data_IF_338407162976
#
_entry.id   IF_338407162976
#
_cell.length_a   1.000
_cell.length_b   1.000
_cell.length_c   1.000
_cell.angle_alpha   90.00
_cell.angle_beta   90.00
_cell.angle_gamma   90.00
#
_symmetry.space_group_name_H-M   'P 1'
#
loop_
_entity.id
_entity.type
_entity.pdbx_description
1 polymer ?
#
# COMPACT_ATOMS: atom_id res chain seq x y z
N UNK A 1 2.21 -11.80 9.39
CA UNK A 1 1.98 -10.42 8.41
C UNK A 1 0.11 -10.59 8.17
N UNK A 2 -0.49 -11.55 7.58
CA UNK A 2 -2.09 -11.37 7.79
C UNK A 2 -2.88 -11.29 9.18
N UNK A 3 -2.43 -11.95 10.21
CA UNK A 3 -3.16 -11.55 11.40
C UNK A 3 -2.73 -10.26 12.04
N UNK A 4 -1.41 -9.68 11.68
CA UNK A 4 -1.25 -8.32 11.79
C UNK A 4 -1.84 -7.16 11.18
N UNK A 5 -2.06 -7.70 9.98
CA UNK A 5 -3.52 -6.48 9.15
C UNK A 5 -5.02 -6.66 9.47
N UNK A 6 -5.11 -8.02 9.63
CA UNK A 6 -6.54 -8.56 10.34
C UNK A 6 -6.92 -7.73 11.43
N UNK A 7 -6.28 -7.38 12.40
CA UNK A 7 -5.64 -6.63 13.72
C UNK A 7 -5.60 -5.10 14.10
N UNK A 8 -5.16 -5.12 12.77
CA UNK A 8 -5.75 -3.34 12.58
C UNK A 8 -6.25 -3.01 11.88
N UNK A 9 -6.79 -3.89 11.20
CA UNK A 9 -8.20 -3.87 10.46
C UNK A 9 -9.35 -3.22 11.20
N UNK A 10 -9.60 -4.12 11.97
CA UNK A 10 -10.59 -4.34 12.97
C UNK A 10 -10.44 -3.38 14.18
N UNK A 11 -9.48 -2.93 14.27
CA UNK A 11 -9.14 -1.44 15.42
C UNK A 11 -9.65 -0.36 14.75
N UNK A 12 -9.65 -0.33 13.59
CA UNK A 12 -9.67 0.95 12.71
C UNK A 12 -11.05 0.83 12.58
N UNK A 13 -11.80 -0.44 12.13
CA UNK A 13 -13.32 -0.34 11.93
C UNK A 13 -14.17 0.34 12.62
N UNK A 14 -13.51 -0.58 14.47
CA UNK A 14 -13.93 -0.46 15.70
C UNK A 14 -13.91 1.33 16.21
N UNK A 15 -12.93 1.86 15.56
CA UNK A 15 -12.59 3.09 15.83
C UNK A 15 -13.61 4.29 15.07
N UNK A 16 -14.15 3.69 14.15
CA UNK A 16 -15.23 4.07 13.04
C UNK A 16 -14.29 4.85 12.05
N UNK A 17 -12.83 4.81 11.80
CA UNK A 17 -11.70 5.11 10.99
C UNK A 17 -11.95 4.36 9.58
N UNK A 18 -12.10 5.30 8.17
CA UNK A 18 -12.51 5.22 7.14
C UNK A 18 -11.45 3.92 7.04
N UNK A 19 -11.70 2.87 5.74
CA UNK A 19 -10.36 1.79 5.56
C UNK A 19 -10.66 2.22 3.81
N UNK A 20 -9.30 2.01 3.62
CA UNK A 20 -9.09 2.50 2.11
C UNK A 20 -8.12 0.90 1.39
N UNK A 21 -8.63 0.41 0.42
CA UNK A 21 -7.91 -1.01 -0.21
C UNK A 21 -7.80 -0.37 -1.61
N UNK A 22 -5.88 0.09 -1.28
CA UNK A 22 -5.64 0.49 -2.39
C UNK A 22 -4.89 -0.88 -3.73
N UNK A 23 -5.75 -1.44 -4.09
CA UNK A 23 -5.72 -2.38 -5.14
C UNK A 23 -5.26 -2.75 -6.73
N UNK A 24 -3.96 -2.97 -6.97
CA UNK A 24 -3.62 -3.06 -8.11
C UNK A 24 -4.80 -4.30 -9.28
N UNK A 25 -5.39 -3.16 -10.13
CA UNK A 25 -6.27 -3.91 -10.91
C UNK A 25 -6.31 -3.65 -12.40
N UNK A 26 -5.14 -4.45 -13.04
CA UNK A 26 -4.99 -4.34 -14.37
C UNK A 26 -5.84 -4.85 -15.53
N UNK A 27 -6.64 -4.33 -16.48
CA UNK A 27 -7.61 -4.84 -17.49
C UNK A 27 -7.02 -6.78 -17.98
N UNK A 28 -8.19 -7.45 -18.06
CA UNK A 28 -7.70 -8.78 -17.80
C UNK A 28 -6.95 -9.56 -19.74
N UNK A 29 -6.99 -8.32 -19.95
CA UNK A 29 -6.05 -8.40 -21.80
C UNK A 29 -4.81 -7.99 -20.91
N UNK A 30 -4.28 -7.28 -20.33
CA UNK A 30 -3.20 -6.20 -20.09
C UNK A 30 -2.71 -5.41 -20.43
N UNK A 31 -3.71 -4.79 -21.65
CA UNK A 31 -3.62 -3.37 -22.26
C UNK A 31 -2.82 -2.16 -21.54
N UNK A 32 -3.57 -2.06 -20.29
CA UNK A 32 -3.16 -0.72 -19.37
C UNK A 32 -1.48 -1.05 -18.69
N UNK A 33 -0.71 -2.20 -18.80
CA UNK A 33 -0.18 -2.94 -18.32
C UNK A 33 1.57 -1.80 -18.24
N UNK A 34 2.14 -1.16 -17.51
CA UNK A 34 3.26 -0.33 -17.96
C UNK A 34 4.32 -0.98 -18.79
N UNK A 35 4.53 -0.77 -19.70
CA UNK A 35 5.53 -1.47 -20.76
C UNK A 35 6.71 -0.86 -20.69
N UNK A 36 6.66 0.84 -19.82
CA UNK A 36 8.01 1.55 -19.62
C UNK A 36 8.84 1.13 -18.89
N UNK A 37 8.62 0.28 -17.72
CA UNK A 37 9.53 -0.61 -16.98
C UNK A 37 10.40 -2.05 -17.75
N UNK A 38 9.97 -2.85 -19.04
CA UNK A 38 10.08 -3.15 -19.23
C UNK A 38 11.65 -3.50 -19.63
N UNK A 39 12.14 -2.87 -20.34
CA UNK A 39 13.20 -2.21 -20.78
C UNK A 39 14.70 -2.09 -20.34
N UNK A 40 14.19 -1.13 -19.28
CA UNK A 40 15.18 -1.25 -17.91
C UNK A 40 15.48 -2.03 -17.62
N UNK A 41 14.95 -3.01 -16.60
CA UNK A 41 14.94 -3.98 -15.38
C UNK A 41 15.43 -4.95 -16.10
N UNK A 42 14.47 -5.42 -17.26
CA UNK A 42 14.73 -6.94 -18.12
C UNK A 42 15.66 -7.27 -18.52
N UNK A 43 17.06 -6.45 -18.69
CA UNK A 43 18.40 -6.79 -18.82
C UNK A 43 19.02 -7.53 -17.75
N UNK A 44 18.52 -6.35 -16.73
CA UNK A 44 19.62 -7.25 -15.37
C UNK A 44 18.64 -8.20 -14.95
N UNK A 45 16.87 -8.53 -14.91
CA UNK A 45 16.85 -9.53 -14.34
C UNK A 45 17.05 -10.87 -15.07
N UNK A 46 17.12 -10.71 -16.58
CA UNK A 46 17.49 -11.56 -16.82
C UNK A 46 19.08 -12.18 -17.07
N UNK A 47 19.77 -11.11 -16.25
CA UNK A 47 20.91 -11.68 -15.77
C UNK A 47 20.81 -12.40 -14.69
N UNK A 48 20.46 -11.85 -14.01
CA UNK A 48 20.02 -12.20 -12.39
C UNK A 48 19.66 -13.40 -12.40
N UNK A 49 18.78 -13.97 -13.08
CA UNK A 49 17.55 -15.36 -13.11
C UNK A 49 17.11 -16.14 -14.40
N UNK A 50 17.67 -15.56 -15.41
CA UNK A 50 17.79 -16.37 -16.56
C UNK A 50 16.34 -15.41 -17.15
N UNK A 51 15.77 -16.44 -19.06
CA UNK A 51 15.11 -15.86 -19.56
C UNK A 51 14.02 -15.80 -18.94
N UNK A 52 13.50 -14.42 -18.05
CA UNK A 52 12.05 -14.29 -17.61
C UNK A 52 11.28 -13.82 -18.58
N UNK A 53 9.82 -14.85 -18.80
CA UNK A 53 8.73 -14.60 -18.91
C UNK A 53 7.96 -13.32 -18.55
N UNK A 54 7.74 -12.08 -18.33
CA UNK A 54 7.32 -11.18 -17.71
C UNK A 54 5.95 -11.01 -18.70
N UNK A 55 5.16 -11.20 -17.65
CA UNK A 55 3.79 -11.23 -18.31
C UNK A 55 2.88 -10.61 -17.52
N UNK A 56 2.28 -9.96 -17.76
CA UNK A 56 1.39 -8.94 -16.81
C UNK A 56 0.72 -9.48 -15.78
N UNK A 57 0.81 -9.09 -14.48
CA UNK A 57 0.57 -9.38 -13.10
C UNK A 57 -0.56 -8.78 -12.49
N UNK A 58 -1.44 -9.10 -11.78
CA UNK A 58 -2.42 -8.54 -10.79
C UNK A 58 -3.63 -8.08 -11.92
N UNK A 59 -4.11 -9.04 -12.99
CA UNK A 59 -4.79 -8.84 -13.97
C UNK A 59 -6.23 -8.94 -13.00
N UNK A 60 -7.23 -7.53 -14.04
CA UNK A 60 -8.92 -8.26 -13.04
C UNK A 60 -8.94 -10.06 -13.65
N UNK A 61 -9.91 -10.37 -12.76
CA UNK A 61 -9.97 -11.53 -12.55
C UNK A 61 -8.89 -13.24 -11.99
N UNK A 62 -8.17 -12.40 -11.93
CA UNK A 62 -6.69 -13.55 -12.04
C UNK A 62 -7.20 -13.82 -9.95
N UNK A 63 -6.92 -14.41 -9.19
CA UNK A 63 -6.34 -14.55 -8.21
C UNK A 63 -4.93 -13.88 -7.49
N UNK A 64 -4.63 -13.89 -8.12
CA UNK A 64 -3.35 -13.20 -7.32
C UNK A 64 -3.29 -11.33 -7.76
N UNK A 65 -4.50 -11.14 -7.98
CA UNK A 65 -4.70 -9.58 -7.91
C UNK A 65 -6.21 -9.02 -6.57
N UNK A 66 -6.65 -10.72 -5.97
CA UNK A 66 -7.25 -10.49 -5.16
C UNK A 66 -7.16 -10.29 -3.74
N UNK A 67 -7.55 -10.11 -3.04
CA UNK A 67 -7.77 -9.77 -1.94
C UNK A 67 -8.12 -11.11 -1.03
N UNK A 68 -7.20 -11.39 -0.21
CA UNK A 68 -7.20 -13.10 0.81
C UNK A 68 -8.73 -12.60 1.44
N UNK A 69 -8.94 -13.68 1.99
CA UNK A 69 -10.80 -14.01 2.96
C UNK A 69 -10.16 -13.10 4.05
N UNK A 70 -9.28 -13.46 4.69
CA UNK A 70 -8.75 -13.30 6.46
C UNK A 70 -8.81 -10.79 6.27
N UNK A 71 -8.73 -10.65 5.29
CA UNK A 71 -8.78 -9.26 5.53
C UNK A 71 -9.84 -8.13 4.34
N UNK A 72 -10.11 -9.31 3.82
CA UNK A 72 -11.42 -8.86 2.52
C UNK A 72 -12.02 -7.84 3.02
N UNK A 73 -12.10 -6.62 1.71
CA UNK A 73 -12.82 -5.27 2.31
C UNK A 73 -14.24 -5.84 2.62
N UNK A 74 -14.75 -4.89 3.45
CA UNK A 74 -16.04 -4.75 4.32
C UNK A 74 -17.04 -3.55 3.51
N UNK A 75 -18.70 -3.81 3.48
CA UNK A 75 -19.18 -3.21 2.50
C UNK A 75 -18.81 -1.35 2.94
N UNK A 76 -18.19 -1.04 3.62
CA UNK A 76 -18.43 0.26 4.27
C UNK A 76 -16.55 0.77 3.81
N UNK A 77 -15.83 -0.18 3.13
CA UNK A 77 -14.17 -0.06 3.05
C UNK A 77 -14.07 0.69 1.53
N UNK A 78 -13.74 1.39 1.11
CA UNK A 78 -12.95 2.18 0.43
C UNK A 78 -12.33 1.36 -0.56
N UNK A 79 -12.94 0.95 -1.73
CA UNK A 79 -12.07 0.25 -2.98
C UNK A 79 -11.45 1.45 -4.00
N UNK A 80 -9.66 1.53 -3.89
CA UNK A 80 -9.33 2.14 -5.23
C UNK A 80 -8.57 1.65 -5.88
N UNK A 81 -9.32 1.50 -7.03
CA UNK A 81 -8.70 0.50 -8.09
C UNK A 81 -7.27 0.97 -8.57
N UNK A 82 -6.20 0.42 -8.91
CA UNK A 82 -4.97 1.52 -9.05
C UNK A 82 -4.29 0.32 -10.15
N UNK A 83 -3.52 1.29 -11.23
CA UNK A 83 -3.25 0.91 -12.73
C UNK A 83 -1.41 1.18 -12.57
N UNK A 84 -1.53 2.04 -11.69
CA UNK A 84 0.21 2.24 -11.64
C UNK A 84 0.16 1.86 -9.58
N UNK A 85 1.86 2.16 -9.24
CA UNK A 85 2.28 2.11 -8.21
C UNK A 85 1.74 2.79 -7.32
N UNK A 86 1.88 4.58 -7.23
CA UNK A 86 1.51 4.89 -5.99
C UNK A 86 -0.54 4.53 -6.18
N UNK A 87 -1.08 5.01 -5.10
CA UNK A 87 -2.64 4.57 -4.90
C UNK A 87 -3.37 6.23 -5.53
N UNK A 88 -2.77 7.22 -5.28
CA UNK A 88 -2.77 8.60 -6.11
C UNK A 88 -3.08 9.15 -7.42
N UNK A 89 -1.92 7.82 -8.26
CA UNK A 89 -2.23 8.30 -9.57
C UNK A 89 -3.19 7.50 -10.39
N UNK A 90 -3.72 8.41 -10.91
CA UNK A 90 -5.23 8.05 -11.69
C UNK A 90 -6.43 7.88 -10.91
N UNK A 91 -6.60 7.60 -9.57
CA UNK A 91 -7.69 7.41 -9.08
C UNK A 91 -8.29 8.60 -7.95
N UNK A 92 -9.78 8.26 -7.48
CA UNK A 92 -10.58 8.99 -6.72
C UNK A 92 -10.00 9.48 -5.38
N UNK A 93 -8.60 8.41 -5.04
CA UNK A 93 -7.88 8.17 -3.56
C UNK A 93 -7.95 9.97 -3.18
N UNK A 94 -7.65 11.06 -3.45
CA UNK A 94 -7.34 12.10 -3.01
C UNK A 94 -8.53 12.86 -2.59
N UNK A 95 -9.47 12.46 -3.77
CA UNK A 95 -11.15 12.85 -3.36
C UNK A 95 -11.72 12.36 -2.22
N UNK A 96 -11.88 11.46 -2.38
CA UNK A 96 -12.30 10.65 -1.17
C UNK A 96 -12.05 11.04 0.27
N UNK A 97 -10.07 10.74 0.32
CA UNK A 97 -9.49 11.57 1.45
C UNK A 97 -10.11 12.81 2.43
N UNK A 98 -9.88 13.90 0.96
CA UNK A 98 -10.40 15.17 1.27
C UNK A 98 -12.10 15.37 1.93
N UNK A 99 -12.90 14.74 0.84
CA UNK A 99 -14.47 14.59 1.36
C UNK A 99 -14.42 14.36 2.73
N UNK A 100 -13.62 13.11 3.33
CA UNK A 100 -13.88 12.59 4.28
C UNK A 100 -12.89 13.27 5.46
N UNK A 101 -12.59 14.70 4.72
CA UNK A 101 -11.23 15.15 6.22
C UNK A 101 -10.52 14.88 6.53
N UNK A 102 -9.91 13.63 5.86
CA UNK A 102 -8.95 12.78 6.78
C UNK A 102 -7.78 13.77 6.50
N UNK A 103 -6.55 13.93 7.27
CA UNK A 103 -5.56 15.09 7.27
C UNK A 103 -4.49 13.71 7.33
N UNK A 104 -4.16 12.39 7.78
CA UNK A 104 -3.49 11.56 8.69
C UNK A 104 -3.44 10.30 8.29
N UNK A 105 -3.15 10.07 7.15
CA UNK A 105 -2.97 8.35 6.39
C UNK A 105 -1.79 7.42 7.22
N UNK A 106 -2.52 6.55 7.73
CA UNK A 106 -2.23 5.29 7.85
C UNK A 106 -1.39 4.01 6.84
N UNK A 107 -0.51 3.91 7.10
CA UNK A 107 0.33 3.00 5.40
C UNK A 107 0.49 1.88 6.25
N UNK A 108 -0.04 0.46 5.01
CA UNK A 108 0.11 -0.65 5.60
C UNK A 108 0.31 -1.73 4.07
N UNK A 109 1.16 -2.71 4.08
CA UNK A 109 0.55 -3.62 2.91
C UNK A 109 2.28 -3.85 2.10
N UNK A 110 2.27 -3.98 0.81
CA UNK A 110 3.13 -4.22 0.08
C UNK A 110 3.35 -3.83 -1.36
N UNK A 111 4.00 -3.80 -2.03
CA UNK A 111 5.64 -3.95 -1.80
C UNK A 111 6.11 -2.46 -0.81
N UNK A 112 6.98 -2.47 0.09
CA UNK A 112 7.75 -1.27 0.65
C UNK A 112 7.95 -0.84 -0.58
N UNK A 113 9.13 -0.91 -1.20
CA UNK A 113 10.07 -0.48 -2.18
C UNK A 113 9.53 0.07 -3.64
N UNK A 114 7.80 -0.57 -3.53
CA UNK A 114 7.08 -0.01 -4.71
C UNK A 114 5.90 0.50 -4.68
N UNK A 115 4.88 0.42 -4.32
CA UNK A 115 3.45 0.86 -3.94
C UNK A 115 3.05 1.60 -2.79
N UNK A 116 4.11 1.12 -1.58
CA UNK A 116 3.80 1.92 -0.44
C UNK A 116 4.84 3.32 -0.76
N UNK A 117 5.90 3.10 -0.97
CA UNK A 117 6.61 4.43 -1.11
C UNK A 117 6.34 5.67 -2.17
N UNK A 118 5.56 4.81 -2.99
CA UNK A 118 5.44 5.98 -4.01
C UNK A 118 4.13 6.18 -4.24
N UNK A 119 3.46 5.69 -3.04
CA UNK A 119 1.55 6.09 -2.61
C UNK A 119 2.48 7.38 -1.42
N UNK A 120 3.51 6.79 -0.22
CA UNK A 120 4.03 7.92 0.78
C UNK A 120 4.55 9.08 0.03
N UNK A 121 5.07 9.13 -0.87
CA UNK A 121 5.75 10.18 -1.71
C UNK A 121 4.02 11.17 -2.18
N UNK A 122 3.94 10.56 -2.90
CA UNK A 122 2.50 10.93 -3.76
C UNK A 122 1.73 11.60 -2.66
N UNK A 123 1.69 11.23 -1.28
CA UNK A 123 0.80 11.53 0.14
C UNK A 123 1.53 13.23 0.70
N UNK A 124 2.55 13.07 0.60
CA UNK A 124 3.49 13.76 1.23
C UNK A 124 3.26 14.95 0.17
N UNK A 125 3.76 14.92 -1.23
CA UNK A 125 3.84 16.17 -1.87
C UNK A 125 1.65 16.64 -1.80
N UNK A 126 0.97 15.89 -1.48
CA UNK A 126 -0.32 16.41 -1.26
C UNK A 126 -0.64 17.40 0.40
N UNK A 127 0.67 17.00 1.06
CA UNK A 127 0.29 17.39 2.73
C UNK A 127 -0.88 16.50 3.02
N UNK A 128 -0.59 15.48 3.50
CA UNK A 128 -1.18 14.57 4.42
C UNK A 128 0.07 13.67 5.03
N UNK A 129 -0.25 13.97 6.47
CA UNK A 129 0.67 13.75 7.15
C UNK A 129 0.60 11.88 7.48
N UNK A 130 1.66 11.34 8.00
CA UNK A 130 1.79 10.07 7.43
C UNK A 130 2.39 9.14 8.20
N UNK A 131 1.63 7.88 8.94
CA UNK A 131 2.02 6.85 10.03
C UNK A 131 2.11 5.95 8.73
N UNK A 132 3.72 5.17 9.20
CA UNK A 132 3.70 3.95 8.26
C UNK A 132 4.02 2.52 9.03
N UNK A 133 3.11 1.68 8.91
CA UNK A 133 3.39 -0.15 10.15
C UNK A 133 4.62 -0.25 9.39
N UNK A 134 5.65 -0.90 10.20
CA UNK A 134 6.79 -1.21 10.22
C UNK A 134 6.66 -2.96 10.05
N UNK A 135 6.18 -3.33 10.82
CA UNK A 135 5.76 -4.91 10.86
C UNK A 135 4.14 -5.37 9.99
N UNK A 136 3.59 -4.06 9.65
CA UNK A 136 2.25 -4.51 8.51
C UNK A 136 2.74 -4.01 7.02
N UNK A 137 4.29 -4.13 6.92
CA UNK A 137 4.92 -3.62 5.54
C UNK A 137 5.73 -4.87 5.37
N UNK A 138 6.13 -5.11 3.49
CA UNK A 138 7.03 -6.16 3.67
C UNK A 138 7.92 -5.71 2.07
N UNK A 139 8.59 -5.77 1.48
CA UNK A 139 8.91 -5.83 0.22
C UNK A 139 9.81 -7.31 0.17
N UNK A 140 9.51 -7.68 -1.13
CA UNK A 140 10.04 -8.68 -1.80
C UNK A 140 12.07 -8.78 -2.36
N UNK A 141 12.08 -7.52 -2.12
CA UNK A 141 14.21 -6.88 -2.66
C UNK A 141 14.38 -7.18 -1.20
N UNK A 142 15.18 -8.15 -0.89
CA UNK A 142 16.38 -7.99 0.36
C UNK A 142 16.91 -6.37 0.76
N UNK A 143 16.47 -6.17 1.84
CA UNK A 143 17.13 -5.14 2.65
C UNK A 143 16.73 -3.48 2.06
N UNK A 144 15.42 -3.68 1.25
CA UNK A 144 14.81 -2.61 0.50
C UNK A 144 13.68 -2.02 2.09
N UNK A 145 13.20 -3.06 2.26
CA UNK A 145 12.30 -2.62 3.59
C UNK A 145 12.60 -2.17 4.53
N UNK A 146 13.85 -2.79 5.18
CA UNK A 146 14.59 -2.03 6.48
C UNK A 146 15.23 -0.66 6.28
N UNK A 147 15.82 -0.49 4.89
CA UNK A 147 16.45 0.74 4.68
C UNK A 147 14.88 2.16 4.22
N UNK A 148 14.13 1.67 3.52
CA UNK A 148 12.88 2.54 3.83
C UNK A 148 12.38 2.57 5.04
N UNK A 149 12.58 1.79 6.08
CA UNK A 149 11.79 2.14 7.34
C UNK A 149 12.74 2.62 8.15
N UNK A 150 13.93 2.77 8.26
CA UNK A 150 14.98 3.03 9.24
C UNK A 150 15.69 4.65 8.65
N UNK A 151 15.84 4.50 7.16
CA UNK A 151 16.22 5.99 6.70
C UNK A 151 15.64 6.59 5.77
N UNK A 152 14.25 6.45 5.04
CA UNK A 152 13.70 6.95 4.34
C UNK A 152 12.52 7.75 4.78
N UNK A 153 11.31 6.71 5.05
CA UNK A 153 10.26 7.20 5.91
C UNK A 153 10.29 8.05 7.52
N UNK A 154 11.20 8.39 8.04
CA UNK A 154 11.65 8.95 9.15
C UNK A 154 11.78 10.67 8.33
N UNK A 155 12.00 10.77 7.72
CA UNK A 155 12.09 11.95 7.01
C UNK A 155 10.56 12.89 6.69
N UNK A 156 10.10 12.13 5.96
CA UNK A 156 8.66 12.08 6.05
C UNK A 156 7.19 11.79 6.61
N UNK A 157 7.50 10.89 7.63
CA UNK A 157 6.74 10.06 8.09
C UNK A 157 6.84 9.83 9.28
N UNK A 158 6.10 8.90 10.26
CA UNK A 158 6.33 8.52 11.70
C UNK A 158 6.23 7.13 10.96
N UNK A 159 7.71 6.27 11.23
CA UNK A 159 7.33 4.47 11.55
C UNK A 159 6.79 3.88 13.31
N UNK A 160 6.25 3.20 13.35
CA UNK A 160 5.41 2.72 14.31
C UNK A 160 5.13 1.35 14.03
N UNK A 161 4.96 -0.16 14.98
CA UNK A 161 4.32 -0.84 15.05
C UNK A 161 3.32 -1.05 14.78
N UNK A 162 2.01 -2.17 14.89
CA UNK A 162 0.93 -1.49 14.45
C UNK A 162 0.78 -1.92 16.15
N UNK A 163 1.24 -2.66 17.04
CA UNK A 163 0.97 -2.25 18.61
C UNK A 163 1.09 -0.56 19.20
N UNK A 164 2.37 -0.37 18.92
CA UNK A 164 2.77 1.21 19.17
C UNK A 164 1.49 1.76 18.84
N UNK A 165 0.89 1.92 17.42
CA UNK A 165 0.05 2.64 16.58
C UNK A 165 -1.26 2.03 17.72
N UNK A 166 -1.66 0.93 17.51
CA UNK A 166 -3.40 0.69 18.75
C UNK A 166 -3.34 1.24 20.19
N UNK A 167 -1.93 1.45 20.97
CA UNK A 167 -1.68 2.00 21.90
C UNK A 167 -2.09 3.58 21.95
N UNK A 168 -1.32 4.40 20.59
CA UNK A 168 -2.08 5.54 20.33
C UNK A 168 -3.39 5.78 20.45
N UNK A 169 -3.74 5.01 19.44
CA UNK A 169 -5.42 5.40 18.78
C UNK A 169 -6.33 4.93 20.45
N UNK A 170 -5.49 4.15 21.12
CA UNK A 170 -6.62 4.25 22.48
C UNK A 170 -6.26 5.30 23.33
N UNK A 171 -5.30 5.53 23.58
CA UNK A 171 -5.20 6.34 24.60
C UNK A 171 -6.19 7.97 23.76
N UNK A 172 -6.33 8.09 22.91
CA UNK A 172 -6.89 9.52 22.38
C UNK A 172 -8.56 9.37 22.82
N UNK A 173 -8.90 7.78 23.22
CA UNK A 173 -10.47 7.43 23.66
C UNK A 173 -10.59 7.98 25.33
N UNK A 174 -9.27 8.25 25.89
CA UNK A 174 -9.71 8.65 27.39
C UNK A 174 -9.17 9.92 27.85
N UNK A 175 -8.99 10.87 26.75
CA UNK A 175 -8.95 12.05 27.23
C UNK A 175 -9.65 12.87 26.24
#
# INVERSE_FOLDING_TARGET
MLQTWARILRVARDLGMPVFYAQANHRADGSDWSTAITDANRHRLEQAFGKLRLRPLLLQGERGGEIVDEIAPQPDDYRILKHRWSAFHGTHLELSLRTAGIKTIVLAGGDTGIGIISTAYAARDRDFNLLVLRDACYSWIPGVHDFLMDVVFPRMSRVRSVEQTIRLLGAQRQA
#
